data_IF_014846742006
#
_entry.id   IF_014846742006
#
_cell.length_a   1.000
_cell.length_b   1.000
_cell.length_c   1.000
_cell.angle_alpha   90.00
_cell.angle_beta   90.00
_cell.angle_gamma   90.00
#
_symmetry.space_group_name_H-M   'P 1'
#
loop_
_entity.id
_entity.type
_entity.pdbx_description
1 polymer ?
#
# COMPACT_ATOMS: atom_id res chain seq x y z
N UNK A 1 -16.41 -22.38 7.88
CA UNK A 1 -16.45 -21.57 6.94
C UNK A 1 -17.64 -20.89 7.58
N UNK A 2 -17.84 -19.43 7.18
CA UNK A 2 -19.25 -18.54 7.28
C UNK A 2 -19.57 -18.66 5.97
N UNK A 3 -20.55 -19.05 5.57
CA UNK A 3 -21.50 -18.91 4.37
C UNK A 3 -22.37 -17.78 4.42
N UNK A 4 -21.66 -16.60 3.80
CA UNK A 4 -22.40 -15.44 3.61
C UNK A 4 -23.52 -15.50 2.81
N UNK A 5 -25.02 -15.16 3.77
CA UNK A 5 -26.05 -15.47 3.00
C UNK A 5 -26.11 -13.32 2.14
N UNK A 6 -25.41 -13.14 1.19
CA UNK A 6 -25.91 -12.18 0.26
C UNK A 6 -27.44 -11.43 0.73
N UNK A 7 -27.13 -10.05 1.04
CA UNK A 7 -29.13 -9.85 1.06
C UNK A 7 -29.94 -9.94 -0.33
N UNK A 8 -30.92 -10.26 -0.16
CA UNK A 8 -31.51 -10.42 -1.50
C UNK A 8 -31.75 -9.25 -2.44
N UNK A 9 -32.10 -7.71 -1.61
CA UNK A 9 -31.76 -6.58 -1.94
C UNK A 9 -30.60 -6.10 -2.95
N UNK A 10 -29.60 -7.00 -2.29
CA UNK A 10 -27.95 -6.52 -3.14
C UNK A 10 -27.63 -7.05 -4.20
N UNK A 11 -28.79 -8.46 -4.07
CA UNK A 11 -27.96 -9.61 -5.61
C UNK A 11 -29.12 -9.18 -6.27
N UNK A 12 -30.04 -8.39 -6.76
CA UNK A 12 -30.92 -7.52 -7.73
C UNK A 12 -30.20 -6.73 -8.31
N UNK A 13 -30.06 -5.58 -7.23
CA UNK A 13 -29.22 -4.47 -8.12
C UNK A 13 -27.84 -5.22 -8.67
N UNK A 14 -26.81 -6.31 -8.08
CA UNK A 14 -26.14 -6.72 -8.72
C UNK A 14 -26.61 -7.44 -10.40
N UNK A 15 -27.98 -8.07 -10.17
CA UNK A 15 -28.05 -8.67 -11.66
C UNK A 15 -28.67 -7.67 -12.92
N UNK A 16 -28.86 -5.99 -11.95
CA UNK A 16 -29.10 -4.97 -12.98
C UNK A 16 -27.94 -4.60 -13.91
N UNK A 17 -27.08 -4.33 -12.84
CA UNK A 17 -25.48 -4.22 -12.69
C UNK A 17 -24.80 -4.48 -14.21
N UNK A 18 -25.05 -6.37 -13.59
CA UNK A 18 -24.51 -7.34 -14.59
C UNK A 18 -25.22 -7.28 -15.95
N UNK A 19 -26.29 -6.87 -15.89
CA UNK A 19 -27.08 -6.92 -17.44
C UNK A 19 -26.28 -5.34 -18.41
N UNK A 20 -26.24 -4.46 -17.49
CA UNK A 20 -25.89 -3.41 -18.20
C UNK A 20 -24.22 -3.34 -18.85
N UNK A 21 -23.31 -3.81 -17.51
CA UNK A 21 -21.84 -4.13 -17.90
C UNK A 21 -21.83 -5.40 -18.70
N UNK A 22 -22.36 -6.21 -18.54
CA UNK A 22 -22.29 -7.30 -19.76
C UNK A 22 -22.20 -6.90 -21.26
N UNK A 23 -22.83 -5.73 -21.36
CA UNK A 23 -22.97 -6.03 -22.73
C UNK A 23 -21.31 -5.06 -23.21
N UNK A 24 -20.67 -4.62 -22.19
CA UNK A 24 -19.69 -4.14 -22.38
C UNK A 24 -18.36 -4.89 -22.04
N UNK A 25 -18.77 -6.31 -21.84
CA UNK A 25 -17.66 -6.91 -21.80
C UNK A 25 -17.10 -7.35 -20.67
N UNK A 26 -17.42 -6.84 -19.34
CA UNK A 26 -17.19 -6.55 -18.26
C UNK A 26 -18.09 -7.16 -17.13
N UNK A 27 -17.58 -8.49 -16.21
CA UNK A 27 -18.44 -8.61 -15.24
C UNK A 27 -17.88 -7.76 -13.83
N UNK A 28 -19.66 -8.06 -12.97
CA UNK A 28 -19.20 -7.58 -11.45
C UNK A 28 -19.35 -8.78 -10.44
N UNK A 29 -18.92 -8.50 -9.27
CA UNK A 29 -18.57 -9.06 -8.84
C UNK A 29 -18.91 -8.87 -7.07
N UNK A 30 -19.32 -8.77 -6.10
CA UNK A 30 -19.56 -8.82 -4.61
C UNK A 30 -18.38 -9.62 -4.07
N UNK A 31 -17.28 -9.17 -3.79
CA UNK A 31 -16.28 -9.13 -2.95
C UNK A 31 -16.64 -8.69 -1.52
N UNK A 32 -16.70 -9.51 -0.48
CA UNK A 32 -16.57 -8.59 0.78
C UNK A 32 -15.69 -8.18 1.04
N UNK A 33 -15.45 -7.01 1.93
CA UNK A 33 -15.10 -6.22 2.03
C UNK A 33 -13.72 -6.77 2.59
N UNK A 34 -14.04 -7.21 3.65
CA UNK A 34 -12.57 -8.15 4.44
C UNK A 34 -11.51 -8.46 3.58
N UNK A 35 -12.08 -9.49 2.55
CA UNK A 35 -11.37 -9.82 1.21
C UNK A 35 -10.68 -9.21 0.99
N UNK A 36 -11.06 -7.61 0.45
CA UNK A 36 -10.56 -6.76 -0.16
C UNK A 36 -9.27 -6.22 0.96
N UNK A 37 -9.54 -5.73 1.72
CA UNK A 37 -8.63 -5.82 2.72
C UNK A 37 -7.28 -6.01 3.14
N UNK A 38 -7.31 -7.97 2.97
CA UNK A 38 -7.04 -8.78 2.99
C UNK A 38 -5.70 -9.17 2.13
N UNK A 39 -6.29 -8.65 0.90
CA UNK A 39 -5.54 -8.70 -0.39
C UNK A 39 -4.57 -7.36 -0.79
N UNK A 40 -4.99 -6.13 -0.35
CA UNK A 40 -4.06 -5.00 0.17
C UNK A 40 -3.36 -5.52 0.80
N UNK A 41 -3.38 -5.62 1.81
CA UNK A 41 -2.33 -5.65 3.04
C UNK A 41 -1.09 -6.89 2.66
N UNK A 42 -1.73 -8.02 1.95
CA UNK A 42 -0.41 -8.82 1.26
C UNK A 42 0.64 -8.13 0.30
N UNK A 43 -0.12 -6.87 0.23
CA UNK A 43 1.00 -6.04 -0.89
C UNK A 43 1.93 -5.75 -0.53
N UNK A 44 3.09 -5.79 -0.98
CA UNK A 44 4.46 -4.53 -0.93
C UNK A 44 4.41 -3.70 -0.96
N UNK A 45 4.96 -2.68 0.39
CA UNK A 45 4.64 -1.33 -0.15
C UNK A 45 6.21 -0.65 -0.54
N UNK A 46 6.20 0.10 -1.95
CA UNK A 46 7.39 0.80 -2.44
C UNK A 46 7.76 1.29 -1.27
N UNK A 47 7.04 2.55 -0.67
CA UNK A 47 7.25 3.11 0.56
C UNK A 47 8.45 2.42 1.61
N UNK A 48 8.07 0.96 1.67
CA UNK A 48 9.28 0.82 2.65
C UNK A 48 10.23 0.22 2.12
N UNK A 49 10.36 -0.11 1.30
CA UNK A 49 11.61 -0.20 0.39
C UNK A 49 12.82 1.29 -0.14
N UNK A 50 11.89 2.11 -0.89
CA UNK A 50 12.63 3.31 -1.33
C UNK A 50 13.01 4.29 -0.68
N UNK A 51 12.23 4.14 0.52
CA UNK A 51 12.27 5.63 1.47
C UNK A 51 11.77 4.91 3.51
N UNK A 52 12.32 3.60 3.56
CA UNK A 52 12.15 2.83 4.71
C UNK A 52 11.90 4.03 6.26
N UNK A 53 13.08 4.81 6.08
CA UNK A 53 12.72 5.67 7.40
C UNK A 53 11.04 6.41 7.62
N UNK A 54 11.16 7.37 6.76
CA UNK A 54 10.06 7.90 6.29
C UNK A 54 8.72 7.22 6.16
N UNK A 55 8.69 6.56 5.32
CA UNK A 55 8.12 5.01 5.30
C UNK A 55 7.23 4.82 6.79
N UNK A 56 8.72 4.33 7.59
CA UNK A 56 7.69 3.64 8.86
C UNK A 56 7.28 4.62 9.69
N UNK A 57 7.93 6.15 9.54
CA UNK A 57 7.09 7.65 10.79
C UNK A 57 5.83 7.72 10.09
N UNK A 58 5.74 7.94 8.57
CA UNK A 58 4.72 8.08 8.16
C UNK A 58 3.32 7.27 8.08
N UNK A 59 3.52 6.36 8.33
CA UNK A 59 2.73 5.05 8.37
C UNK A 59 2.31 4.46 10.36
N UNK A 60 2.96 5.40 10.77
CA UNK A 60 3.24 5.17 12.38
C UNK A 60 3.37 4.11 13.09
N UNK A 61 4.40 3.71 12.23
CA UNK A 61 5.57 2.66 12.57
C UNK A 61 6.80 3.38 13.53
N UNK A 62 6.47 4.31 14.46
CA UNK A 62 8.01 4.47 15.18
C UNK A 62 8.99 3.87 15.55
N UNK A 63 8.41 2.55 16.59
CA UNK A 63 9.53 1.43 16.79
C UNK A 63 10.59 1.03 15.43
N UNK A 64 9.47 1.11 14.29
CA UNK A 64 10.71 0.25 13.35
C UNK A 64 11.48 1.63 12.56
N UNK A 65 10.96 2.91 12.47
CA UNK A 65 11.72 3.66 12.33
C UNK A 65 12.66 4.03 13.42
N UNK A 66 12.56 3.91 14.65
CA UNK A 66 13.93 3.71 15.43
C UNK A 66 14.59 2.39 14.99
N UNK A 67 14.75 0.99 14.73
CA UNK A 67 14.91 -0.07 14.41
C UNK A 67 15.93 1.01 13.53
N UNK A 68 15.42 0.92 12.16
CA UNK A 68 15.96 1.75 10.78
C UNK A 68 16.80 2.73 10.84
N UNK A 69 17.36 3.37 12.39
CA UNK A 69 18.31 3.79 12.33
C UNK A 69 19.56 3.46 12.38
N UNK A 70 19.59 1.69 12.75
CA UNK A 70 20.58 0.93 13.46
C UNK A 70 21.16 0.39 12.12
N UNK A 71 22.73 0.66 12.04
CA UNK A 71 22.71 0.48 10.44
C UNK A 71 22.37 -1.45 10.18
N UNK A 72 22.78 -1.98 11.19
CA UNK A 72 22.85 -3.66 10.97
C UNK A 72 21.27 -3.97 10.71
N UNK A 73 20.39 -3.79 12.12
CA UNK A 73 19.10 -3.82 11.75
C UNK A 73 17.98 -2.98 11.30
N UNK A 74 19.04 -1.59 10.10
CA UNK A 74 18.00 -1.25 8.95
C UNK A 74 17.89 -2.03 7.93
N UNK A 75 18.76 -2.70 7.77
CA UNK A 75 18.60 -4.13 6.40
C UNK A 75 17.31 -4.73 6.63
N UNK A 76 16.95 -5.01 8.29
CA UNK A 76 16.10 -6.18 8.56
C UNK A 76 14.88 -5.10 8.49
N UNK A 77 14.66 -3.81 9.08
CA UNK A 77 13.99 -2.93 8.50
C UNK A 77 13.14 -3.18 7.77
N UNK A 78 14.08 -2.75 6.33
CA UNK A 78 13.29 -2.54 4.87
C UNK A 78 13.20 -3.44 4.47
N UNK A 79 13.73 -4.71 5.01
CA UNK A 79 12.77 -5.79 4.32
C UNK A 79 11.53 -6.13 5.17
N UNK A 80 11.69 -5.99 6.39
CA UNK A 80 10.15 -6.05 7.28
C UNK A 80 9.02 -4.92 6.73
N UNK A 81 9.31 -3.86 6.47
CA UNK A 81 8.47 -2.42 6.05
C UNK A 81 8.15 -2.38 4.64
N UNK A 82 9.12 -3.31 3.54
CA UNK A 82 8.73 -3.92 2.16
C UNK A 82 7.96 -5.01 2.60
N UNK A 83 7.87 -5.66 3.00
CA UNK A 83 6.85 -6.96 2.60
C UNK A 83 5.39 -7.17 3.57
N UNK A 84 6.00 -6.51 4.93
CA UNK A 84 5.00 -6.55 6.16
C UNK A 84 4.12 -4.77 6.30
N UNK A 85 5.08 -4.58 6.21
CA UNK A 85 5.03 -2.79 6.59
C UNK A 85 3.22 -2.58 6.47
N UNK A 86 2.45 -2.62 5.25
CA UNK A 86 1.43 -2.20 5.36
C UNK A 86 0.25 -2.91 6.10
N UNK A 87 0.85 -4.61 6.29
CA UNK A 87 -0.11 -5.31 7.64
C UNK A 87 0.02 -4.91 9.11
N UNK A 88 1.47 -4.46 9.38
CA UNK A 88 2.05 -3.92 10.81
C UNK A 88 1.20 -2.84 10.77
N UNK A 89 1.43 -1.70 10.15
CA UNK A 89 0.41 -0.17 9.87
C UNK A 89 -0.73 -0.66 10.27
N UNK A 90 -1.39 -1.58 9.58
CA UNK A 90 -2.66 -1.95 10.08
C UNK A 90 -3.30 -2.12 11.36
N UNK A 91 -2.32 -3.10 12.26
CA UNK A 91 -2.58 -3.29 13.49
C UNK A 91 -1.73 -2.38 14.24
N UNK A 92 -1.19 -1.87 14.37
CA UNK A 92 -0.32 -0.54 15.32
C UNK A 92 -0.86 0.73 14.51
N UNK A 93 -1.31 1.18 13.89
CA UNK A 93 -1.26 2.69 13.49
C UNK A 93 -2.46 3.45 13.87
N UNK A 94 -3.37 2.86 14.43
CA UNK A 94 -4.85 3.28 15.00
C UNK A 94 -5.80 4.31 14.35
N UNK A 95 -5.75 3.16 12.85
CA UNK A 95 -6.62 4.18 11.82
C UNK A 95 -7.89 4.11 11.92
N UNK A 96 -8.60 5.17 11.29
CA UNK A 96 -10.14 5.65 11.81
C UNK A 96 -11.19 4.41 10.95
N UNK A 97 -10.22 4.95 9.51
CA UNK A 97 -10.97 3.86 8.31
C UNK A 97 -9.97 2.99 7.69
N UNK A 98 -10.19 2.11 6.78
CA UNK A 98 -9.40 1.42 5.56
C UNK A 98 -9.22 2.35 4.90
N UNK A 99 -10.53 3.17 4.36
CA UNK A 99 -9.89 4.40 3.05
C UNK A 99 -9.10 5.44 3.53
N UNK A 100 -8.97 5.88 4.96
CA UNK A 100 -7.82 6.61 5.40
C UNK A 100 -6.88 6.04 4.81
N UNK A 101 -6.81 4.76 5.72
CA UNK A 101 -5.57 3.63 5.70
C UNK A 101 -4.75 3.79 4.83
N UNK A 102 -5.62 3.70 3.34
CA UNK A 102 -5.31 3.33 1.77
C UNK A 102 -4.34 4.24 1.08
N UNK A 103 -5.63 6.09 1.63
CA UNK A 103 -4.69 6.91 0.93
C UNK A 103 -3.67 7.17 2.10
N UNK A 104 -3.32 7.15 2.76
CA UNK A 104 -2.06 7.73 3.55
C UNK A 104 -1.25 6.41 3.44
N UNK A 105 -1.17 5.13 2.46
CA UNK A 105 -0.21 4.22 2.16
C UNK A 105 0.23 4.69 0.53
N UNK A 106 -0.76 5.08 -0.18
CA UNK A 106 -0.73 6.01 -1.68
C UNK A 106 0.33 6.85 -1.50
N UNK A 107 -0.06 8.00 -0.47
CA UNK A 107 0.50 9.03 -0.69
C UNK A 107 1.86 8.71 -0.33
N UNK A 108 2.71 7.61 0.51
CA UNK A 108 4.04 7.64 1.20
C UNK A 108 4.56 6.56 -0.27
N UNK A 109 4.15 5.60 -0.69
CA UNK A 109 4.50 4.95 -1.86
C UNK A 109 4.97 5.92 -2.98
N UNK A 110 3.95 6.85 -3.36
CA UNK A 110 4.03 8.08 -4.26
C UNK A 110 5.22 8.88 -3.83
N UNK A 111 5.19 9.45 -2.92
CA UNK A 111 6.65 9.82 -2.33
C UNK A 111 7.95 9.19 -2.42
N UNK A 112 8.05 8.03 -2.08
CA UNK A 112 9.02 7.28 -2.58
C UNK A 112 9.21 7.01 -3.62
N UNK A 113 8.31 6.86 -4.75
CA UNK A 113 9.19 7.10 -6.58
C UNK A 113 9.19 8.30 -6.68
N UNK A 114 8.96 9.12 -5.94
CA UNK A 114 9.06 10.78 -6.24
C UNK A 114 11.01 11.37 -5.86
N UNK A 115 11.00 10.58 -4.52
CA UNK A 115 12.49 10.64 -3.95
C UNK A 115 13.07 9.47 -4.68
N UNK A 116 12.91 8.04 -5.06
CA UNK A 116 13.51 7.39 -6.13
C UNK A 116 14.06 8.52 -7.09
N UNK A 117 13.11 8.81 -7.93
CA UNK A 117 13.44 9.61 -9.23
C UNK A 117 13.93 10.77 -8.94
N UNK A 118 13.93 11.47 -7.89
CA UNK A 118 15.04 12.53 -7.44
C UNK A 118 16.53 12.17 -7.76
N UNK A 119 16.89 10.90 -6.65
CA UNK A 119 18.28 9.90 -6.39
C UNK A 119 18.38 9.49 -8.05
N UNK A 120 17.86 9.29 -8.76
CA UNK A 120 18.02 9.31 -10.48
C UNK A 120 18.64 10.79 -11.39
N UNK A 121 18.15 11.20 -11.06
CA UNK A 121 18.02 12.59 -12.07
C UNK A 121 19.24 13.25 -11.22
N UNK A 122 19.59 13.39 -9.98
CA UNK A 122 20.92 13.95 -9.43
C UNK A 122 22.01 13.28 -9.78
N UNK A 123 22.17 11.58 -9.38
CA UNK A 123 22.73 10.40 -10.15
C UNK A 123 23.54 10.83 -11.70
N UNK A 124 22.39 11.42 -12.50
CA UNK A 124 22.77 11.65 -13.85
C UNK A 124 22.84 12.70 -14.15
N UNK A 125 22.80 13.85 -13.32
CA UNK A 125 23.26 15.41 -13.32
C UNK A 125 24.75 15.42 -12.84
N UNK A 126 24.95 14.67 -12.25
CA UNK A 126 26.33 14.23 -11.73
C UNK A 126 27.19 13.83 -12.50
N UNK A 127 26.82 12.56 -12.84
CA UNK A 127 27.57 11.97 -13.79
C UNK A 127 28.05 12.19 -15.32
N UNK A 128 27.06 13.30 -16.10
CA UNK A 128 26.88 13.36 -17.08
C UNK A 128 27.19 15.56 -17.46
N UNK A 129 27.27 16.11 -16.46
CA UNK A 129 26.88 17.17 -16.67
C UNK A 129 27.89 17.96 -15.19
N UNK A 130 28.38 17.65 -14.48
CA UNK A 130 29.02 17.80 -13.00
C UNK A 130 30.75 17.32 -13.21
N UNK A 131 30.87 17.18 -14.48
CA UNK A 131 32.23 16.26 -14.80
C UNK A 131 32.46 17.09 -15.87
N UNK A 132 32.28 17.99 -16.48
CA UNK A 132 32.26 19.20 -17.58
C UNK A 132 33.21 20.31 -16.74
#
# INVERSE_FOLDING_TARGET
>A
MKTTATCPECLEKLKELQKICGSCGYTVELVPAEELIERYLKRPSPGGLFWTQAYALGTRQYLWFLVSLIPIAGFVALGAMFLFGRRLSWKSGEWDSFAEFKKRQQLMDGLAYAWLGLLIAVFLYMRYVGQA
#
